data_IF_631962972945
#
_entry.id   IF_631962972945
#
_cell.length_a   1.000
_cell.length_b   1.000
_cell.length_c   1.000
_cell.angle_alpha   90.00
_cell.angle_beta   90.00
_cell.angle_gamma   90.00
#
_symmetry.space_group_name_H-M   'P 1'
#
loop_
_entity.id
_entity.type
_entity.pdbx_description
1 polymer ?
#
# COMPACT_ATOMS: atom_id res chain seq x y z
N UNK A 1 -15.21 -1.43 16.78
CA UNK A 1 -14.81 -0.08 17.67
C UNK A 1 -14.07 0.79 16.59
N UNK A 2 -14.68 2.22 16.64
CA UNK A 2 -14.51 3.23 15.70
C UNK A 2 -13.19 3.39 16.69
N UNK A 3 -11.59 3.86 15.64
CA UNK A 3 -10.24 4.19 16.22
C UNK A 3 -10.83 5.71 16.65
N UNK A 4 -9.93 6.11 17.61
CA UNK A 4 -9.66 7.25 17.57
C UNK A 4 -8.91 8.25 16.85
N UNK A 5 -9.36 9.23 16.41
CA UNK A 5 -8.98 9.74 15.51
C UNK A 5 -7.85 11.06 16.22
N UNK A 6 -6.37 11.25 15.83
CA UNK A 6 -5.56 12.21 16.36
C UNK A 6 -6.47 13.46 16.61
N UNK A 7 -6.32 14.34 17.47
CA UNK A 7 -6.99 15.67 17.65
C UNK A 7 -6.04 16.78 18.49
N UNK A 8 -6.37 18.43 18.19
CA UNK A 8 -6.18 18.85 18.83
C UNK A 8 -6.52 19.31 20.37
N UNK A 9 -5.68 19.30 21.62
CA UNK A 9 -6.86 19.49 22.60
C UNK A 9 -6.90 20.85 22.63
N UNK A 10 -7.30 21.75 24.05
CA UNK A 10 -7.73 22.95 24.00
C UNK A 10 -6.60 23.56 24.28
N UNK A 11 -5.33 23.31 24.35
CA UNK A 11 -4.08 24.60 24.48
C UNK A 11 -3.53 24.43 22.91
N UNK A 12 -3.44 23.42 22.37
CA UNK A 12 -3.27 23.63 20.37
C UNK A 12 -2.35 22.20 20.51
N UNK A 13 -2.23 21.60 21.80
CA UNK A 13 -1.35 20.16 21.69
C UNK A 13 -1.92 19.00 20.74
N UNK A 14 -1.21 18.24 20.26
CA UNK A 14 -1.75 17.38 19.74
C UNK A 14 -1.97 15.69 20.19
N UNK A 15 -3.71 15.68 20.57
CA UNK A 15 -3.82 14.63 21.42
C UNK A 15 -3.59 13.11 20.35
N UNK A 16 -2.47 12.07 20.54
CA UNK A 16 -1.69 10.86 19.50
C UNK A 16 -2.87 9.89 20.24
N UNK A 17 -3.34 9.05 19.42
CA UNK A 17 -3.81 7.78 20.35
C UNK A 17 -2.19 6.90 20.29
N UNK A 18 -2.18 5.83 21.18
CA UNK A 18 -1.87 5.05 21.68
C UNK A 18 -1.41 4.38 20.91
N UNK A 19 -2.65 3.99 20.10
CA UNK A 19 -2.62 3.32 18.97
C UNK A 19 -3.47 3.58 17.75
N UNK A 20 -2.99 3.91 16.75
CA UNK A 20 -3.40 3.74 15.22
C UNK A 20 -2.97 3.27 14.06
N UNK A 21 -3.93 3.12 13.42
CA UNK A 21 -4.05 2.52 11.72
C UNK A 21 -3.89 3.58 10.92
N UNK A 22 -3.27 3.73 10.32
CA UNK A 22 -3.33 4.87 8.95
C UNK A 22 -4.09 4.21 8.27
N UNK A 23 -4.34 3.34 7.45
CA UNK A 23 -5.26 2.46 6.40
C UNK A 23 -6.78 3.06 6.78
N UNK A 24 -6.93 2.35 8.40
CA UNK A 24 -8.36 2.32 8.97
C UNK A 24 -8.72 3.71 8.53
N UNK A 25 -7.53 5.20 9.03
CA UNK A 25 -8.10 6.16 9.17
C UNK A 25 -8.64 6.94 7.41
N UNK A 26 -7.53 6.39 6.61
CA UNK A 26 -7.53 6.84 5.57
C UNK A 26 -8.76 6.22 4.67
N UNK A 27 -9.56 5.45 5.46
CA UNK A 27 -10.34 4.69 4.29
C UNK A 27 -11.75 4.77 5.01
N UNK A 28 -11.71 5.26 6.59
CA UNK A 28 -13.00 5.82 7.09
C UNK A 28 -13.78 6.66 6.57
N UNK A 29 -14.65 6.83 5.19
CA UNK A 29 -15.18 7.89 4.43
C UNK A 29 -17.02 6.76 4.44
N UNK A 30 -17.29 7.45 3.64
CA UNK A 30 -18.50 7.51 3.27
C UNK A 30 -17.90 6.47 1.77
N UNK A 31 -18.71 4.88 1.68
CA UNK A 31 -18.41 3.81 0.92
C UNK A 31 -19.21 4.58 -0.69
N UNK A 32 -19.77 4.91 -1.07
CA UNK A 32 -20.19 6.26 -2.13
C UNK A 32 -19.55 7.13 -2.77
N UNK A 33 -18.65 7.63 -1.24
CA UNK A 33 -17.55 8.55 -1.94
C UNK A 33 -16.91 8.43 -3.37
N UNK A 34 -16.59 9.53 -4.01
CA UNK A 34 -15.62 9.17 -4.66
C UNK A 34 -13.37 9.31 -4.05
N UNK A 35 -13.07 8.36 -4.32
CA UNK A 35 -11.45 8.38 -3.13
C UNK A 35 -10.42 8.84 -4.57
N UNK A 36 -10.50 8.14 -5.89
CA UNK A 36 -9.66 8.43 -6.89
C UNK A 36 -10.20 8.41 -7.76
N UNK A 37 -9.67 9.26 -8.76
CA UNK A 37 -9.50 9.06 -10.31
C UNK A 37 -8.90 8.99 -10.80
N UNK A 38 -8.66 7.79 -11.60
CA UNK A 38 -7.78 6.85 -12.35
C UNK A 38 -7.63 7.23 -14.31
N UNK A 39 -6.40 8.07 -14.32
CA UNK A 39 -6.83 8.23 -15.31
C UNK A 39 -5.24 7.69 -16.70
N UNK A 40 -4.98 6.73 -16.14
CA UNK A 40 -4.09 5.53 -16.74
C UNK A 40 -3.93 4.71 -17.54
N UNK A 41 -5.55 4.76 -17.96
CA UNK A 41 -5.81 3.95 -19.06
C UNK A 41 -6.45 5.08 -20.33
N UNK A 42 -7.09 4.55 -21.06
CA UNK A 42 -7.96 4.99 -22.62
C UNK A 42 -8.92 5.98 -21.84
N UNK A 43 -9.44 5.63 -20.97
CA UNK A 43 -10.84 6.10 -20.21
C UNK A 43 -10.59 6.30 -18.91
N UNK A 44 -11.40 7.39 -18.27
CA UNK A 44 -11.00 7.92 -16.63
C UNK A 44 -12.04 7.02 -15.99
N UNK A 45 -11.57 6.32 -15.07
CA UNK A 45 -12.30 5.76 -14.15
C UNK A 45 -12.56 6.03 -12.88
N UNK A 46 -13.52 5.85 -12.25
CA UNK A 46 -13.77 6.64 -10.84
C UNK A 46 -14.02 5.46 -9.87
N UNK A 47 -13.05 5.70 -8.59
CA UNK A 47 -12.64 4.76 -7.35
C UNK A 47 -13.55 5.80 -6.75
N UNK A 48 -14.94 5.01 -6.13
CA UNK A 48 -14.86 5.27 -4.79
C UNK A 48 -14.16 4.73 -3.38
N UNK A 49 -14.75 5.22 -2.31
CA UNK A 49 -13.95 4.93 -1.23
C UNK A 49 -14.36 3.66 -0.69
N UNK A 50 -15.31 2.81 -1.18
CA UNK A 50 -16.11 1.29 -0.79
C UNK A 50 -15.16 0.18 -1.95
N UNK A 51 -14.96 0.65 -3.11
CA UNK A 51 -14.23 0.02 -4.30
C UNK A 51 -13.30 -0.04 -3.41
N UNK A 52 -11.76 1.19 -3.27
CA UNK A 52 -10.54 0.92 -2.73
C UNK A 52 -10.61 0.29 -1.30
N UNK A 53 -11.42 0.30 -0.91
CA UNK A 53 -11.69 -0.65 0.43
C UNK A 53 -12.15 -2.01 0.41
N UNK A 54 -11.89 -2.47 -0.46
CA UNK A 54 -12.44 -4.20 -0.86
C UNK A 54 -10.89 -4.26 -1.71
N UNK A 55 -10.34 -3.59 -2.24
CA UNK A 55 -8.88 -3.53 -3.00
C UNK A 55 -7.94 -4.15 -2.20
N UNK A 56 -8.36 -3.21 -0.92
CA UNK A 56 -6.82 -3.03 0.54
C UNK A 56 -7.44 -4.58 0.93
N UNK A 57 -8.59 -4.82 1.47
CA UNK A 57 -8.82 -5.90 1.88
C UNK A 57 -8.25 -7.20 1.47
N UNK A 58 -8.71 -6.84 0.20
CA UNK A 58 -7.86 -8.62 -0.56
C UNK A 58 -6.48 -8.63 -0.66
N UNK A 59 -6.21 -7.35 -0.77
CA UNK A 59 -4.41 -7.34 -0.34
C UNK A 59 -4.15 -7.40 0.92
N UNK A 60 -4.57 -6.98 1.81
CA UNK A 60 -4.51 -6.87 3.11
C UNK A 60 -4.73 -8.44 3.76
N UNK A 61 -5.27 -9.50 3.23
CA UNK A 61 -5.56 -10.47 3.02
C UNK A 61 -4.41 -11.32 2.98
N UNK A 62 -4.13 -11.33 1.59
CA UNK A 62 -2.80 -11.57 1.17
C UNK A 62 -1.93 -11.63 1.75
N UNK A 63 -1.29 -10.54 2.01
CA UNK A 63 -0.07 -10.44 2.80
C UNK A 63 -0.20 -11.00 4.23
N UNK A 64 -1.57 -10.48 4.59
CA UNK A 64 -0.80 -10.99 6.26
C UNK A 64 -0.63 -12.89 6.07
N UNK A 65 -0.84 -13.48 4.88
CA UNK A 65 -0.50 -14.95 4.76
C UNK A 65 1.89 -15.09 4.61
N UNK A 66 1.93 -14.21 4.55
CA UNK A 66 3.45 -13.63 4.13
C UNK A 66 3.95 -13.32 4.87
N UNK A 67 3.76 -11.76 5.62
CA UNK A 67 4.29 -11.26 6.19
C UNK A 67 3.41 -10.40 7.80
N UNK A 68 4.48 -10.41 8.49
CA UNK A 68 3.77 -10.26 9.78
C UNK A 68 4.26 -8.43 9.89
N UNK A 69 3.55 -8.05 11.11
CA UNK A 69 3.60 -6.78 11.58
C UNK A 69 4.84 -6.20 11.86
N UNK A 70 5.10 -5.00 11.46
CA UNK A 70 7.09 -4.76 11.55
C UNK A 70 7.46 -5.82 10.03
N UNK A 71 7.05 -6.53 9.34
CA UNK A 71 7.59 -6.56 8.13
C UNK A 71 7.68 -5.50 6.96
N UNK A 72 9.06 -5.72 6.04
CA UNK A 72 9.25 -4.25 5.04
C UNK A 72 8.64 -5.01 3.97
N UNK A 73 7.40 -4.20 2.95
CA UNK A 73 7.08 -4.94 1.71
C UNK A 73 8.03 -3.49 1.21
N UNK A 74 7.79 -4.13 -0.17
CA UNK A 74 8.65 -2.82 -1.35
C UNK A 74 6.96 -2.92 -2.11
N UNK A 75 6.70 -1.63 -2.51
CA UNK A 75 5.80 -1.47 -3.88
C UNK A 75 6.45 -0.82 -4.94
N UNK A 76 6.54 -1.93 -6.16
CA UNK A 76 6.88 -1.24 -7.49
C UNK A 76 5.93 -1.37 -8.50
N UNK A 77 4.88 -0.63 -8.16
CA UNK A 77 4.16 -0.72 -9.34
C UNK A 77 3.58 0.85 -10.00
N UNK A 78 3.29 0.67 -10.85
CA UNK A 78 2.77 2.00 -11.66
C UNK A 78 1.95 3.18 -11.49
N UNK A 79 1.63 4.11 -10.94
CA UNK A 79 0.24 4.57 -10.33
C UNK A 79 -0.95 4.58 -11.05
N UNK A 80 -1.58 3.81 -9.86
CA UNK A 80 -2.91 3.49 -10.83
C UNK A 80 -3.55 3.13 -9.14
N UNK A 81 -5.13 2.85 -9.02
CA UNK A 81 -5.69 2.41 -7.75
C UNK A 81 -4.99 1.27 -7.40
N UNK A 82 -4.36 0.22 -7.62
CA UNK A 82 -3.56 -0.83 -6.69
C UNK A 82 -2.29 -0.41 -6.38
N UNK A 83 -1.78 0.45 -6.59
CA UNK A 83 -0.92 1.41 -6.11
C UNK A 83 -1.08 1.86 -4.33
N UNK A 84 -1.86 2.76 -4.92
CA UNK A 84 -2.56 3.18 -3.46
C UNK A 84 -3.21 2.24 -2.36
N UNK A 85 -3.76 0.88 -3.26
CA UNK A 85 -4.56 0.07 -2.19
C UNK A 85 -3.13 -0.81 -1.67
N UNK A 86 -2.06 -1.44 -2.54
CA UNK A 86 -1.13 -1.67 -1.67
C UNK A 86 -0.47 -1.16 -0.50
N UNK A 87 -0.19 0.11 -1.17
CA UNK A 87 0.36 0.72 0.64
C UNK A 87 -0.67 0.54 1.64
N UNK A 88 -1.58 1.11 1.33
CA UNK A 88 -2.87 0.87 2.48
C UNK A 88 -2.94 -0.69 3.20
N UNK A 89 -3.36 -1.45 2.17
CA UNK A 89 -2.90 -3.02 2.68
C UNK A 89 -1.69 -3.49 3.68
N UNK A 90 -0.69 -2.56 3.01
CA UNK A 90 0.30 -2.77 3.67
C UNK A 90 0.37 -2.34 5.04
N UNK A 91 0.20 -1.13 5.38
CA UNK A 91 -0.14 -0.43 6.50
C UNK A 91 -1.44 -1.12 7.57
N UNK A 92 -2.50 -1.58 6.83
CA UNK A 92 -3.51 -2.17 7.27
C UNK A 92 -3.43 -3.60 8.06
N UNK A 93 -2.07 -4.03 7.98
CA UNK A 93 -1.74 -5.27 8.84
C UNK A 93 -0.58 -4.91 9.97
N UNK A 94 0.10 -4.09 10.01
CA UNK A 94 0.86 -3.24 10.57
C UNK A 94 2.55 -3.32 9.68
N UNK A 95 2.24 -3.23 8.76
CA UNK A 95 3.87 -3.72 8.11
C UNK A 95 4.18 -2.71 7.73
N UNK A 96 5.99 -2.22 7.27
CA UNK A 96 6.14 -1.39 6.71
C UNK A 96 6.32 -0.89 4.91
N UNK A 97 5.28 -0.08 4.42
CA UNK A 97 5.57 -0.07 3.12
C UNK A 97 7.19 0.75 2.97
N UNK A 98 8.03 0.51 1.72
CA UNK A 98 8.99 0.61 1.19
C UNK A 98 8.62 0.97 -0.16
N UNK A 99 8.57 2.45 -0.69
CA UNK A 99 7.91 2.56 -1.82
C UNK A 99 9.47 2.74 -2.79
N UNK A 100 8.98 1.96 -4.34
CA UNK A 100 10.14 1.66 -5.34
C UNK A 100 9.91 2.30 -6.69
N UNK A 101 10.58 2.99 -7.42
CA UNK A 101 10.38 3.20 -8.85
C UNK A 101 10.70 2.71 -9.33
N UNK A 102 9.98 2.63 -10.78
CA UNK A 102 10.18 1.93 -12.03
C UNK A 102 11.34 2.67 -13.09
N UNK A 103 11.83 3.75 -12.42
CA UNK A 103 12.40 4.62 -13.22
C UNK A 103 13.91 4.25 -12.72
N UNK A 104 14.24 3.37 -11.29
CA UNK A 104 15.55 3.19 -10.77
C UNK A 104 15.88 1.64 -12.26
N UNK A 105 16.70 2.08 -12.25
CA UNK A 105 17.65 0.92 -12.81
C UNK A 105 18.36 -0.37 -11.68
N UNK A 106 18.88 -1.37 -11.81
CA UNK A 106 18.78 -2.64 -11.10
C UNK A 106 19.61 -2.44 -9.62
N UNK A 107 20.61 -1.77 -10.01
CA UNK A 107 21.44 -1.18 -8.86
C UNK A 107 20.83 -0.38 -7.39
N UNK A 108 20.32 0.47 -8.21
CA UNK A 108 19.63 1.66 -7.15
C UNK A 108 18.44 0.79 -6.96
N UNK A 109 17.58 -0.18 -7.39
CA UNK A 109 16.42 -0.97 -6.76
C UNK A 109 17.39 -1.72 -5.69
N UNK A 110 18.54 -2.49 -6.30
CA UNK A 110 19.32 -3.73 -5.45
C UNK A 110 19.43 -3.34 -3.90
N UNK A 111 20.00 -1.84 -4.14
CA UNK A 111 20.30 -1.22 -2.82
C UNK A 111 19.67 -0.51 -1.74
N UNK A 112 18.12 -0.53 -2.36
CA UNK A 112 16.95 -0.15 -1.55
C UNK A 112 16.32 -1.36 -0.81
N UNK A 113 16.48 -2.24 -1.82
CA UNK A 113 15.66 -3.42 -1.30
C UNK A 113 16.35 -4.29 -0.08
N UNK A 114 17.73 -3.99 -0.11
CA UNK A 114 18.69 -4.55 0.59
C UNK A 114 18.96 -3.57 2.14
N UNK A 115 19.06 -2.26 2.32
CA UNK A 115 18.93 -1.47 3.10
C UNK A 115 17.92 -1.42 3.69
N UNK A 116 16.77 -1.43 3.35
CA UNK A 116 14.98 -1.38 3.71
C UNK A 116 15.35 -2.93 4.45
N UNK A 117 15.61 -4.37 4.42
CA UNK A 117 15.57 -5.25 4.43
C UNK A 117 14.31 -5.97 3.98
N UNK A 118 13.54 -5.17 2.57
CA UNK A 118 12.67 -6.09 2.17
C UNK A 118 12.60 -7.48 1.92
N UNK A 119 11.77 -7.83 1.93
CA UNK A 119 11.51 -9.66 1.60
C UNK A 119 10.45 -9.97 0.49
N UNK A 120 10.02 -8.92 0.40
CA UNK A 120 8.50 -9.26 -0.28
C UNK A 120 7.97 -7.80 -0.87
N UNK A 121 8.14 -7.85 -2.46
CA UNK A 121 7.62 -6.79 -3.29
C UNK A 121 6.48 -6.88 -4.34
N UNK A 122 5.12 -6.07 -3.99
CA UNK A 122 4.04 -6.39 -4.54
C UNK A 122 4.27 -5.50 -6.09
N UNK A 123 4.47 -6.30 -7.17
CA UNK A 123 4.60 -5.88 -8.54
C UNK A 123 3.70 -6.01 -9.60
N UNK A 124 3.91 -5.88 -10.33
CA UNK A 124 3.19 -6.01 -12.01
C UNK A 124 4.36 -6.85 -12.45
N UNK A 125 4.12 -7.25 -13.86
CA UNK A 125 4.96 -7.74 -14.53
C UNK A 125 6.19 -7.15 -14.93
N UNK A 126 6.28 -5.54 -15.29
CA UNK A 126 7.51 -4.70 -15.20
C UNK A 126 7.93 -4.93 -14.76
N UNK A 127 7.84 -4.77 -13.33
CA UNK A 127 8.94 -4.45 -12.32
C UNK A 127 8.96 -5.71 -11.41
N UNK A 128 8.49 -6.71 -11.75
CA UNK A 128 8.98 -7.87 -11.69
C UNK A 128 10.61 -8.23 -12.27
N UNK A 129 10.64 -8.17 -13.78
CA UNK A 129 11.74 -8.13 -14.41
C UNK A 129 12.63 -7.05 -14.30
N UNK A 130 12.34 -5.75 -14.02
CA UNK A 130 13.54 -4.76 -12.89
C UNK A 130 13.63 -5.51 -11.73
N UNK A 131 13.53 -6.16 -11.28
CA UNK A 131 13.85 -6.65 -9.74
C UNK A 131 14.96 -8.08 -9.93
N UNK A 132 14.84 -8.69 -11.21
CA UNK A 132 15.33 -9.62 -11.12
C UNK A 132 16.18 -10.66 -10.29
N UNK A 133 15.38 -11.24 -9.68
CA UNK A 133 15.24 -11.55 -8.28
C UNK A 133 15.86 -11.30 -7.16
N UNK A 134 15.66 -10.11 -6.61
CA UNK A 134 16.28 -9.22 -5.63
C UNK A 134 15.67 -9.79 -4.51
N UNK A 135 14.01 -9.69 -4.43
CA UNK A 135 13.10 -9.52 -3.96
C UNK A 135 12.42 -11.18 -4.14
N UNK A 136 11.26 -11.69 -3.23
CA UNK A 136 10.25 -12.64 -3.55
C UNK A 136 9.04 -11.40 -4.37
N UNK A 137 8.25 -11.38 -5.59
CA UNK A 137 7.38 -10.82 -5.83
C UNK A 137 6.58 -11.57 -5.60
N UNK A 138 5.17 -10.81 -5.06
CA UNK A 138 3.83 -11.31 -5.47
C UNK A 138 3.41 -10.19 -6.20
N UNK A 139 2.54 -11.44 -7.30
CA UNK A 139 2.11 -10.43 -8.98
C UNK A 139 0.32 -10.25 -8.17
N UNK A 140 0.01 -9.14 -9.28
CA UNK A 140 -1.52 -8.89 -9.26
C UNK A 140 -2.36 -10.01 -9.37
N UNK A 141 -1.94 -10.54 -10.02
CA UNK A 141 -2.59 -11.93 -10.84
C UNK A 141 -2.87 -13.13 -9.32
N UNK A 142 -2.00 -13.00 -8.51
CA UNK A 142 -1.68 -14.04 -7.66
C UNK A 142 -2.99 -13.29 -6.91
N UNK A 143 -3.45 -12.01 -6.07
CA UNK A 143 -4.27 -11.23 -5.32
C UNK A 143 -4.96 -10.87 -6.15
N UNK A 144 -5.77 -11.02 -7.55
CA UNK A 144 -6.54 -10.25 -8.42
C UNK A 144 -6.59 -9.00 -8.64
N UNK A 145 -5.16 -8.69 -8.48
CA UNK A 145 -5.42 -7.23 -9.05
C UNK A 145 -5.60 -6.81 -10.52
#
# INVERSE_FOLDING_TARGET
>A
MAQALPGLDRSGAWEIPTRLNMAAQCLSHDPARLAIIDLTGDARRDVSFGTLSDMVDRLARALAQRVRAGGRVGVLLGQSPWCAAAHLAIWKIGAISVPLFKLFKYDALASRVRDAGVTLVLTDPEGRDLLGGLATPLMGDSVGM
#
